data_IF_142479380569
#
_entry.id   IF_142479380569
#
_cell.length_a   1.000
_cell.length_b   1.000
_cell.length_c   1.000
_cell.angle_alpha   90.00
_cell.angle_beta   90.00
_cell.angle_gamma   90.00
#
_symmetry.space_group_name_H-M   'P 1'
#
loop_
_entity.id
_entity.type
_entity.pdbx_description
1 polymer ?
#
# COMPACT_ATOMS: atom_id res chain seq x y z
N UNK A 1 8.00 20.61 -3.28
CA UNK A 1 7.36 19.62 -3.15
C UNK A 1 7.96 18.13 -4.29
N UNK A 2 7.59 17.06 -3.37
CA UNK A 2 7.70 16.11 -4.41
C UNK A 2 6.46 15.77 -4.58
N UNK A 3 6.48 16.03 -6.58
CA UNK A 3 5.35 15.03 -7.63
C UNK A 3 5.35 13.66 -7.26
N UNK A 4 4.84 13.20 -6.11
CA UNK A 4 4.95 11.78 -5.92
C UNK A 4 3.72 11.06 -6.79
N UNK A 5 3.25 11.01 -7.58
CA UNK A 5 2.00 10.33 -8.07
C UNK A 5 1.38 9.53 -7.37
N UNK A 6 0.27 9.34 -7.08
CA UNK A 6 -0.78 8.47 -5.90
C UNK A 6 0.07 6.75 -6.38
N UNK A 7 -0.27 6.62 -7.59
CA UNK A 7 -0.39 5.57 -8.30
C UNK A 7 1.27 5.09 -8.73
N UNK A 8 1.99 4.72 -7.71
CA UNK A 8 3.69 4.12 -7.75
C UNK A 8 3.75 2.37 -7.31
N UNK A 9 3.25 1.55 -8.89
CA UNK A 9 3.22 0.14 -8.65
C UNK A 9 4.12 -0.47 -8.29
N UNK A 10 5.22 0.59 -8.90
CA UNK A 10 6.76 -0.23 -9.05
C UNK A 10 7.02 -0.03 -7.23
N UNK A 11 7.05 0.62 -6.58
CA UNK A 11 7.49 1.24 -4.91
C UNK A 11 6.60 -0.07 -4.09
N UNK A 12 5.35 0.00 -4.51
CA UNK A 12 4.82 -0.77 -4.16
C UNK A 12 5.09 -2.16 -3.93
N UNK A 13 4.97 -2.92 -5.59
CA UNK A 13 5.52 -4.62 -5.91
C UNK A 13 6.79 -4.14 -5.05
N UNK A 14 8.03 -3.46 -5.04
CA UNK A 14 9.43 -3.81 -3.88
C UNK A 14 9.18 -3.85 -2.40
N UNK A 15 8.04 -3.18 -2.23
CA UNK A 15 7.51 -3.33 -0.54
C UNK A 15 6.96 -4.08 0.08
N UNK A 16 6.55 -4.94 -1.30
CA UNK A 16 5.30 -6.00 -1.03
C UNK A 16 6.38 -6.96 -0.96
N UNK A 17 7.24 -7.14 -1.74
CA UNK A 17 8.36 -8.63 -1.75
C UNK A 17 9.18 -8.06 -0.32
N UNK A 18 10.07 -7.06 -0.57
CA UNK A 18 10.76 -7.24 1.02
C UNK A 18 10.43 -7.25 2.26
N UNK A 19 8.79 -6.68 2.44
CA UNK A 19 7.87 -6.99 3.85
C UNK A 19 7.84 -8.42 3.77
N UNK A 20 7.45 -9.34 2.87
CA UNK A 20 6.60 -10.78 2.69
C UNK A 20 8.20 -11.73 2.88
N UNK A 21 9.44 -11.04 2.52
CA UNK A 21 10.52 -12.03 2.58
C UNK A 21 10.78 -11.75 4.00
N UNK A 22 10.91 -10.38 4.91
CA UNK A 22 11.01 -9.82 6.36
C UNK A 22 10.20 -11.04 6.97
N UNK A 23 8.70 -10.96 6.74
CA UNK A 23 7.59 -11.83 7.43
C UNK A 23 8.15 -13.28 7.82
N UNK A 24 8.68 -13.53 6.55
CA UNK A 24 9.06 -15.24 6.82
C UNK A 24 10.10 -15.53 7.17
N UNK A 25 11.20 -14.70 7.26
CA UNK A 25 12.38 -14.85 7.99
C UNK A 25 12.17 -15.02 9.66
N UNK A 26 10.94 -13.95 9.58
CA UNK A 26 10.46 -14.04 11.54
C UNK A 26 9.32 -14.76 11.78
N UNK A 27 9.54 -16.04 10.85
CA UNK A 27 8.13 -16.82 10.89
C UNK A 27 6.80 -16.94 10.16
N UNK A 28 6.27 -15.99 9.91
CA UNK A 28 5.16 -15.18 9.25
C UNK A 28 5.13 -16.27 8.17
N UNK A 29 3.44 -16.03 7.53
CA UNK A 29 3.25 -17.26 6.19
C UNK A 29 3.13 -16.06 5.40
N UNK A 30 3.89 -16.12 4.15
CA UNK A 30 3.87 -14.94 3.21
C UNK A 30 2.26 -14.88 2.64
N UNK A 31 1.79 -15.99 2.44
CA UNK A 31 0.24 -15.77 2.38
C UNK A 31 -0.66 -14.36 3.05
N UNK A 32 -0.43 -14.52 4.31
CA UNK A 32 -0.55 -14.10 5.78
C UNK A 32 -0.09 -12.56 5.48
N UNK A 33 1.17 -12.27 4.98
CA UNK A 33 1.36 -11.06 4.95
C UNK A 33 1.08 -10.31 3.83
N UNK A 34 1.36 -10.81 2.56
CA UNK A 34 0.86 -10.09 1.56
C UNK A 34 -1.03 -9.77 1.72
N UNK A 35 -1.63 -10.99 2.37
CA UNK A 35 -2.69 -10.11 2.44
C UNK A 35 -2.89 -9.39 3.83
N UNK A 36 -2.23 -8.94 4.39
CA UNK A 36 -2.15 -8.04 5.42
C UNK A 36 -1.78 -6.63 4.51
N UNK A 37 -0.94 -6.56 3.72
CA UNK A 37 -0.45 -5.23 3.17
C UNK A 37 -0.92 -5.25 2.14
N UNK A 38 -1.76 -6.01 1.59
CA UNK A 38 -2.74 -5.36 0.56
C UNK A 38 -4.18 -4.97 1.04
N UNK A 39 -4.55 -5.58 2.16
CA UNK A 39 -5.60 -4.73 2.82
C UNK A 39 -5.54 -3.65 3.45
N UNK A 40 -3.83 -3.22 3.88
CA UNK A 40 -3.58 -1.88 4.46
C UNK A 40 -3.78 -0.46 3.18
N UNK A 41 -3.17 -1.19 1.86
CA UNK A 41 -2.89 -0.66 0.94
C UNK A 41 -4.35 -0.28 0.29
N UNK A 42 -5.11 -0.94 0.18
CA UNK A 42 -6.62 -1.02 -0.09
C UNK A 42 -7.57 0.65 0.43
N UNK A 43 -7.40 0.21 1.85
CA UNK A 43 -7.63 1.37 2.29
C UNK A 43 -6.89 2.78 2.36
N UNK A 44 -5.78 3.00 2.01
CA UNK A 44 -5.03 3.52 2.07
C UNK A 44 -4.74 4.56 0.78
N UNK A 45 -5.32 3.89 -0.56
CA UNK A 45 -5.70 4.40 -1.37
C UNK A 45 -7.40 4.95 -1.60
N UNK A 46 -8.44 4.13 -0.59
CA UNK A 46 -10.01 4.72 -0.59
C UNK A 46 -9.70 6.18 0.19
N UNK A 47 -9.11 5.98 1.35
CA UNK A 47 -8.76 7.03 1.79
C UNK A 47 -8.05 8.19 1.06
N UNK A 48 -6.92 8.13 0.53
CA UNK A 48 -6.70 9.17 -0.66
C UNK A 48 -7.64 9.51 -1.86
N UNK A 49 -8.77 8.72 -1.96
CA UNK A 49 -9.85 8.83 -3.00
C UNK A 49 -10.75 10.00 -2.69
N UNK A 50 -11.42 9.62 -1.23
CA UNK A 50 -11.99 10.02 -0.35
C UNK A 50 -11.70 11.58 -0.04
N UNK A 51 -10.08 11.81 0.08
CA UNK A 51 -9.89 13.05 0.21
C UNK A 51 -9.81 13.98 -0.83
N UNK A 52 -9.27 13.48 -2.30
CA UNK A 52 -9.51 14.09 -3.29
C UNK A 52 -10.79 14.57 -3.75
N UNK A 53 -11.72 13.38 -3.71
CA UNK A 53 -13.40 13.86 -4.21
C UNK A 53 -14.20 14.94 -3.41
N UNK A 54 -13.32 14.88 -1.91
CA UNK A 54 -13.98 15.84 -0.83
C UNK A 54 -13.47 17.42 -1.60
N UNK A 55 -12.34 17.37 -1.97
CA UNK A 55 -11.70 18.70 -2.07
C UNK A 55 -12.34 19.49 -3.62
N UNK A 56 -13.08 18.78 -4.07
CA UNK A 56 -13.94 18.94 -5.28
C UNK A 56 -15.41 19.82 -5.22
N UNK A 57 -15.62 19.63 -3.97
CA UNK A 57 -17.16 19.96 -4.12
C UNK A 57 -17.12 21.48 -2.90
N UNK A 58 -16.14 22.39 -3.26
CA UNK A 58 -16.20 23.75 -3.09
C UNK A 58 -15.69 24.50 -4.18
#
# INVERSE_FOLDING_TARGET
ENKVTILQNNRWAEMLTKRTLYGKENGLSEVFIQQLLKAIHQESIEKQNSVMNNNDEV
#
